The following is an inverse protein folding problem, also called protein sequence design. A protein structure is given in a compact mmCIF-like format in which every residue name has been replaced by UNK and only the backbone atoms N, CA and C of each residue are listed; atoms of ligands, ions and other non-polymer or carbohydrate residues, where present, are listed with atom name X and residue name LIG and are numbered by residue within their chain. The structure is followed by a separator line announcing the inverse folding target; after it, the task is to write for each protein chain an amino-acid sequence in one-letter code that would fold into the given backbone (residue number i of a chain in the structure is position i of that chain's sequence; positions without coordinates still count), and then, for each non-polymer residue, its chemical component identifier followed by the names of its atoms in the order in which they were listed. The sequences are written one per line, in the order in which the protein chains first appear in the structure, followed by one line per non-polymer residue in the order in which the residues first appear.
data_IF_043297496037
#
_entry.id   IF_043297496037
#
_cell.length_a   1.000
_cell.length_b   1.000
_cell.length_c   1.000
_cell.angle_alpha   90.00
_cell.angle_beta   90.00
_cell.angle_gamma   90.00
#
_symmetry.space_group_name_H-M   'P 1'
#
loop_
_entity.id
_entity.type
_entity.pdbx_description
1 polymer ?
#
# COMPACT_ATOMS: atom_id res chain seq x y z
N UNK A 1 -5.85 19.09 2.20
CA UNK A 1 -6.04 19.48 3.54
C UNK A 1 -7.89 19.32 3.45
N UNK A 2 -7.94 18.11 3.70
CA UNK A 2 -9.34 17.50 3.82
C UNK A 2 -9.93 16.89 4.94
N UNK A 3 -11.20 16.68 5.90
CA UNK A 3 -11.04 15.76 6.64
C UNK A 3 -10.69 14.39 6.63
N UNK A 4 -10.36 14.30 7.65
CA UNK A 4 -10.36 12.20 7.67
C UNK A 4 -10.48 11.57 9.15
N UNK A 5 -11.54 12.75 9.58
CA UNK A 5 -12.22 11.82 10.70
C UNK A 5 -11.37 11.85 12.01
N UNK A 6 -11.78 10.32 12.42
CA UNK A 6 -10.86 9.79 13.20
C UNK A 6 -9.56 9.33 12.94
N UNK A 7 -9.37 9.11 11.63
CA UNK A 7 -8.14 8.03 10.22
C UNK A 7 -6.57 8.92 11.21
N UNK A 8 -6.09 7.90 11.33
CA UNK A 8 -4.81 7.66 11.73
C UNK A 8 -3.54 8.85 10.90
N UNK A 9 -3.21 9.79 11.35
CA UNK A 9 -2.76 11.21 11.14
C UNK A 9 -1.76 11.32 11.77
N UNK A 10 -0.69 11.68 11.32
CA UNK A 10 0.68 12.10 11.72
C UNK A 10 0.76 13.81 11.20
N UNK A 11 0.24 14.97 11.92
CA UNK A 11 0.10 16.23 12.01
C UNK A 11 1.19 16.77 11.54
N UNK A 12 2.85 16.03 12.31
CA UNK A 12 4.00 17.13 11.87
C UNK A 12 4.27 16.49 10.37
N UNK A 13 3.83 15.35 9.74
CA UNK A 13 4.81 15.22 8.66
C UNK A 13 3.29 15.73 7.37
N UNK A 14 2.47 16.59 7.62
CA UNK A 14 1.88 17.09 6.31
C UNK A 14 2.29 17.76 5.56
N UNK A 15 3.62 18.88 6.02
CA UNK A 15 4.78 19.05 5.22
C UNK A 15 5.39 18.33 4.20
N UNK A 16 5.32 17.35 4.92
CA UNK A 16 6.30 16.74 4.08
C UNK A 16 6.02 15.77 3.15
N UNK A 17 4.47 15.37 3.52
CA UNK A 17 3.67 14.67 2.62
C UNK A 17 3.26 15.68 1.32
N UNK A 18 3.64 17.13 1.38
CA UNK A 18 3.00 18.18 0.63
C UNK A 18 4.80 18.31 -0.37
N UNK A 19 5.27 17.62 0.25
CA UNK A 19 6.67 18.43 -0.63
C UNK A 19 7.02 16.99 -1.92
N UNK A 20 6.23 15.51 -0.90
CA UNK A 20 6.54 14.93 -1.85
C UNK A 20 5.77 14.20 -2.75
N UNK A 21 4.62 14.95 -3.13
CA UNK A 21 3.43 15.96 -3.79
C UNK A 21 4.12 16.28 -5.42
N UNK A 22 4.53 17.35 -4.85
CA UNK A 22 5.18 18.75 -5.64
C UNK A 22 6.78 17.35 -6.22
N UNK A 23 7.25 16.85 -5.60
CA UNK A 23 8.52 16.09 -6.10
C UNK A 23 8.22 15.29 -6.96
N UNK A 24 6.82 14.92 -7.23
CA UNK A 24 6.47 13.94 -7.89
C UNK A 24 6.12 14.60 -8.99
N UNK A 25 5.17 15.71 -9.06
CA UNK A 25 4.98 16.51 -9.78
C UNK A 25 6.32 16.66 -11.50
N UNK A 26 7.04 17.80 -10.08
CA UNK A 26 8.67 18.30 -11.10
C UNK A 26 9.15 16.75 -11.94
N UNK A 27 8.66 16.01 -11.11
CA UNK A 27 9.66 14.36 -11.89
C UNK A 27 9.07 13.63 -12.94
N UNK A 28 7.86 14.52 -13.34
CA UNK A 28 6.19 13.79 -14.42
C UNK A 28 6.38 12.30 -13.44
N UNK A 29 6.45 12.22 -12.30
CA UNK A 29 5.60 10.65 -11.94
C UNK A 29 4.39 10.65 -11.40
N UNK A 30 3.80 9.82 -12.28
CA UNK A 30 2.01 9.90 -11.46
C UNK A 30 2.06 9.42 -10.55
N UNK A 31 1.36 10.41 -9.31
CA UNK A 31 1.41 9.76 -7.89
C UNK A 31 -0.14 9.32 -7.86
N UNK A 32 -0.60 8.44 -7.13
CA UNK A 32 -2.00 7.95 -7.40
C UNK A 32 -2.48 7.75 -5.87
N UNK A 33 -3.65 9.02 -5.18
CA UNK A 33 -4.13 8.68 -4.01
C UNK A 33 -5.13 8.36 -4.11
N UNK A 34 -6.20 7.71 -2.74
CA UNK A 34 -7.54 7.07 -2.78
C UNK A 34 -8.52 8.61 -3.06
N UNK A 35 -9.50 8.07 -3.88
CA UNK A 35 -10.69 8.45 -4.62
C UNK A 35 -11.90 8.33 -3.32
N UNK A 36 -11.73 7.33 -2.93
CA UNK A 36 -13.04 7.02 -1.96
C UNK A 36 -12.21 6.09 -1.12
N UNK A 37 -12.46 5.53 0.30
CA UNK A 37 -12.02 5.06 1.12
C UNK A 37 -13.41 4.26 1.81
N UNK A 38 -13.32 3.05 2.04
CA UNK A 38 -13.83 2.46 2.74
C UNK A 38 -13.49 2.46 4.65
N UNK A 39 -14.83 3.28 5.47
CA UNK A 39 -14.00 3.84 6.65
C UNK A 39 -15.59 3.05 7.61
N UNK A 40 -15.26 2.71 8.97
CA UNK A 40 -15.73 2.51 10.04
C UNK A 40 -16.18 3.27 11.32
N UNK A 41 -17.12 3.16 12.15
CA UNK A 41 -17.30 3.70 13.39
C UNK A 41 -16.59 3.69 14.85
N UNK A 42 -15.89 1.95 14.32
CA UNK A 42 -14.84 1.67 15.48
C UNK A 42 -14.22 1.19 14.96
N UNK A 43 -12.54 0.53 15.18
CA UNK A 43 -11.73 -0.07 14.51
C UNK A 43 -11.79 -1.86 15.15
N UNK A 44 -13.14 -2.54 14.94
CA UNK A 44 -13.72 -3.99 14.78
C UNK A 44 -13.53 -4.23 13.50
N UNK A 45 -14.01 -5.90 12.77
CA UNK A 45 -13.95 -6.25 11.68
C UNK A 45 -15.41 -5.64 11.62
N UNK A 46 -16.41 -5.88 13.46
CA UNK A 46 -17.64 -6.37 12.98
C UNK A 46 -18.37 -4.68 12.92
N UNK A 47 -17.59 -3.41 13.11
CA UNK A 47 -18.62 -1.86 13.20
C UNK A 47 -19.31 -2.11 11.79
N UNK A 48 -19.22 -0.39 11.80
CA UNK A 48 -20.47 0.07 10.98
C UNK A 48 -20.05 0.37 9.58
N UNK A 49 -19.78 0.18 8.91
CA UNK A 49 -18.99 0.44 7.14
C UNK A 49 -19.84 1.16 6.42
N UNK A 50 -19.07 2.00 5.87
CA UNK A 50 -19.47 2.86 4.45
C UNK A 50 -18.35 3.09 3.95
N UNK A 51 -18.85 3.39 2.53
CA UNK A 51 -17.93 3.82 1.22
C UNK A 51 -18.25 5.16 1.24
N UNK A 52 -17.52 6.22 1.18
CA UNK A 52 -17.35 7.37 1.27
C UNK A 52 -16.38 8.15 0.09
N UNK A 53 -16.25 9.22 -0.55
CA UNK A 53 -15.33 9.92 -1.23
C UNK A 53 -14.26 10.47 -0.84
N UNK A 54 -13.57 10.69 -1.04
CA UNK A 54 -12.02 11.94 -1.23
C UNK A 54 -12.66 12.84 -0.52
N UNK A 55 -12.31 12.93 1.17
CA UNK A 55 -12.97 14.67 1.66
C UNK A 55 -14.35 14.19 2.40
N UNK A 56 -14.94 12.97 2.19
CA UNK A 56 -16.01 12.72 2.32
C UNK A 56 -15.91 12.18 4.00
N UNK A 57 -14.96 11.64 4.64
CA UNK A 57 -14.84 10.99 6.01
C UNK A 57 -15.89 11.98 7.18
N UNK A 58 -16.37 10.96 7.59
CA UNK A 58 -16.85 11.81 8.93
C UNK A 58 -16.11 12.08 9.86
N UNK A 59 -16.67 12.85 10.70
CA UNK A 59 -15.96 13.03 12.07
C UNK A 59 -15.90 11.94 12.84
N UNK A 60 -17.06 11.32 13.27
CA UNK A 60 -16.65 10.42 13.94
C UNK A 60 -16.63 8.84 13.52
N UNK A 61 -16.09 8.74 12.03
CA UNK A 61 -15.56 7.35 11.84
C UNK A 61 -14.12 7.56 10.78
N UNK A 62 -13.35 6.48 10.77
CA UNK A 62 -12.11 6.09 10.49
C UNK A 62 -12.05 5.25 9.20
N UNK A 63 -10.91 5.32 8.20
CA UNK A 63 -10.31 4.89 7.18
C UNK A 63 -9.47 3.69 6.99
N UNK A 64 -10.40 2.53 7.01
CA UNK A 64 -9.63 1.20 7.46
C UNK A 64 -9.39 0.39 6.43
N UNK A 65 -9.35 1.45 4.69
CA UNK A 65 -9.26 0.14 3.60
C UNK A 65 -9.77 1.33 2.47
N UNK A 66 -9.22 0.71 1.06
CA UNK A 66 -9.09 1.84 0.03
C UNK A 66 -10.78 1.25 0.21
N UNK A 67 -11.65 2.37 -0.86
CA UNK A 67 -13.05 2.20 -1.40
C UNK A 67 -12.57 1.05 -2.43
N UNK A 68 -13.70 0.99 -3.24
CA UNK A 68 -13.68 0.41 -4.85
C UNK A 68 -13.39 0.88 -5.57
N UNK A 69 -13.44 2.26 -6.19
CA UNK A 69 -12.91 3.00 -7.48
C UNK A 69 -11.20 3.30 -7.16
N UNK A 70 -10.99 3.40 -6.08
CA UNK A 70 -9.48 3.33 -5.57
C UNK A 70 -8.48 1.63 -6.12
N UNK A 71 -9.24 0.82 -5.61
CA UNK A 71 -9.05 -0.57 -5.90
C UNK A 71 -8.96 -0.73 -7.79
N UNK A 72 -9.69 -0.13 -8.43
CA UNK A 72 -10.15 -0.36 -9.76
C UNK A 72 -8.96 0.23 -10.15
N UNK A 73 -9.01 1.77 -9.77
CA UNK A 73 -7.63 2.72 -9.92
C UNK A 73 -6.36 2.17 -10.01
N UNK A 74 -5.93 1.72 -8.80
CA UNK A 74 -4.69 1.00 -8.42
C UNK A 74 -4.28 -0.04 -9.69
N UNK A 75 -5.66 -1.08 -9.79
CA UNK A 75 -5.33 -2.06 -10.50
C UNK A 75 -5.50 -1.92 -11.54
N UNK A 76 -5.62 -1.02 -12.29
CA UNK A 76 -5.83 -0.39 -13.38
C UNK A 76 -4.20 0.20 -13.59
N UNK A 77 -3.88 1.04 -12.82
CA UNK A 77 -2.42 1.76 -12.92
C UNK A 77 -1.31 0.23 -13.06
N UNK A 78 -1.59 -0.89 -12.35
CA UNK A 78 -0.54 -2.30 -12.02
C UNK A 78 -0.89 -2.88 -13.30
N UNK A 79 -1.66 -2.74 -14.10
CA UNK A 79 -2.22 -3.53 -15.92
C UNK A 79 -1.07 -3.27 -16.41
N UNK A 80 -0.34 -3.94 -17.08
CA UNK A 80 0.87 -3.48 -17.97
C UNK A 80 1.93 -3.36 -17.76
N UNK A 81 2.17 -2.61 -16.14
CA UNK A 81 3.60 -2.62 -15.95
C UNK A 81 4.22 -4.23 -15.62
N UNK A 82 5.74 -3.88 -16.13
CA UNK A 82 6.60 -4.69 -16.44
C UNK A 82 7.67 -5.12 -15.30
N UNK A 83 7.18 -4.25 -13.71
CA UNK A 83 8.25 -4.11 -12.78
C UNK A 83 7.00 -3.67 -11.90
N UNK A 84 7.07 -4.37 -10.77
CA UNK A 84 6.43 -3.53 -9.24
C UNK A 84 6.91 -3.80 -8.31
N UNK A 85 7.31 -3.03 -7.28
CA UNK A 85 7.69 -3.10 -5.93
C UNK A 85 6.63 -3.05 -5.03
N UNK A 86 5.99 -3.30 -4.36
CA UNK A 86 5.07 -3.74 -3.43
C UNK A 86 5.21 -3.12 -1.68
N UNK A 87 5.19 -2.58 -1.05
CA UNK A 87 5.21 -2.55 0.11
C UNK A 87 4.40 -1.73 1.17
N UNK A 88 3.34 -2.28 2.16
CA UNK A 88 2.25 -1.80 2.77
C UNK A 88 0.89 -2.76 2.25
N UNK A 89 0.51 -2.92 2.91
CA UNK A 89 -1.18 -3.10 2.27
C UNK A 89 -2.20 -2.10 2.42
N UNK A 90 -3.29 -2.16 1.94
CA UNK A 90 -4.09 -0.76 1.70
C UNK A 90 -5.01 -0.51 2.36
N UNK A 91 -5.56 -1.51 3.46
CA UNK A 91 -6.22 -0.98 4.98
C UNK A 91 -5.52 -2.13 6.03
N UNK A 92 -6.34 -2.35 6.60
CA UNK A 92 -6.51 -3.15 7.98
C UNK A 92 -6.31 -4.79 7.60
N UNK A 93 -5.81 -5.61 6.87
CA UNK A 93 -6.22 -6.84 6.18
C UNK A 93 -6.66 -7.65 7.08
N UNK A 94 -6.09 -7.66 8.59
CA UNK A 94 -6.15 -8.52 9.48
C UNK A 94 -7.66 -8.76 9.74
N UNK A 95 -8.26 -8.17 9.37
CA UNK A 95 -10.02 -7.94 9.36
C UNK A 95 -10.28 -8.24 8.18
N UNK A 96 -10.77 -9.09 7.85
CA UNK A 96 -11.63 -9.47 6.59
C UNK A 96 -12.41 -8.47 5.80
N UNK A 97 -13.50 -7.43 6.68
CA UNK A 97 -14.34 -6.35 6.30
C UNK A 97 -13.47 -5.34 5.67
N UNK A 98 -11.92 -5.46 5.53
CA UNK A 98 -10.96 -4.27 5.22
C UNK A 98 -9.63 -4.93 4.89
N UNK A 99 -10.00 -6.19 4.66
CA UNK A 99 -8.68 -6.43 3.67
C UNK A 99 -8.95 -6.42 1.71
N UNK A 100 -10.39 -6.07 1.52
CA UNK A 100 -10.74 -6.19 -0.22
C UNK A 100 -9.58 -5.32 -0.84
N UNK A 101 -9.78 -3.66 -0.74
CA UNK A 101 -8.31 -3.57 -1.67
C UNK A 101 -7.09 -3.81 -1.18
N UNK A 102 -6.18 -4.35 -0.14
CA UNK A 102 -5.18 -5.65 0.22
C UNK A 102 -5.50 -6.26 -0.97
N UNK A 103 -6.82 -7.39 -1.19
CA UNK A 103 -6.35 -8.53 -2.30
C UNK A 103 -6.67 -8.17 -3.30
N UNK A 104 -7.68 -7.11 -3.70
CA UNK A 104 -7.32 -6.31 -5.31
C UNK A 104 -6.01 -5.93 -6.05
N UNK A 105 -5.23 -5.47 -4.95
CA UNK A 105 -4.02 -5.07 -5.45
C UNK A 105 -2.86 -6.33 -5.17
N UNK A 106 -3.00 -7.54 -4.75
CA UNK A 106 -2.65 -8.54 -4.82
C UNK A 106 -2.74 -9.51 -6.75
N UNK A 107 -4.14 -9.30 -6.61
CA UNK A 107 -4.37 -9.77 -7.34
C UNK A 107 -4.08 -8.78 -8.69
N UNK A 108 -4.21 -7.98 -8.74
CA UNK A 108 -3.63 -7.34 -9.92
C UNK A 108 -2.22 -7.24 -10.54
N UNK A 109 -1.79 -7.61 -9.19
CA UNK A 109 -0.25 -7.74 -9.41
C UNK A 109 0.07 -9.49 -10.20
N UNK A 110 -1.00 -10.35 -9.12
CA UNK A 110 -0.68 -11.62 -9.66
C UNK A 110 -0.99 -12.11 -11.20
N UNK A 111 -2.06 -11.46 -11.67
CA UNK A 111 -2.10 -11.18 -13.28
C UNK A 111 -1.55 -11.09 -14.50
N UNK A 112 -0.35 -9.97 -14.13
CA UNK A 112 0.89 -9.68 -14.57
C UNK A 112 1.71 -11.26 -15.00
N UNK A 113 1.34 -10.84 -16.31
CA UNK A 113 2.36 -12.14 -17.28
C UNK A 113 3.88 -11.65 -17.38
N UNK A 114 4.95 -12.17 -17.15
CA UNK A 114 6.17 -11.74 -17.00
C UNK A 114 6.76 -10.07 -17.13
N UNK A 115 5.85 -9.74 -15.92
CA UNK A 115 6.10 -9.07 -14.95
C UNK A 115 7.64 -9.79 -13.62
N UNK A 116 8.23 -8.45 -13.32
CA UNK A 116 9.00 -8.82 -11.71
C UNK A 116 7.54 -8.38 -10.89
N UNK A 117 6.87 -9.25 -10.21
CA UNK A 117 6.68 -8.47 -8.88
C UNK A 117 7.31 -9.12 -7.60
N UNK A 118 7.69 -7.95 -6.93
CA UNK A 118 8.56 -7.64 -5.33
C UNK A 118 7.84 -7.43 -4.72
N UNK A 119 7.62 -8.18 -3.93
CA UNK A 119 6.83 -7.91 -2.12
C UNK A 119 7.82 -7.28 -1.51
N UNK A 120 7.91 -6.64 -0.65
CA UNK A 120 9.15 -5.73 0.32
C UNK A 120 7.77 -5.34 1.88
N UNK A 121 8.70 -5.22 2.85
CA UNK A 121 8.19 -5.14 4.40
C UNK A 121 7.42 -6.44 4.67
N UNK A 122 7.56 -6.59 6.16
CA UNK A 122 6.77 -8.02 6.63
C UNK A 122 5.12 -7.95 7.16
N UNK A 123 4.54 -6.75 6.70
CA UNK A 123 3.67 -6.98 6.70
C UNK A 123 2.85 -6.94 5.17
N UNK A 124 3.16 -6.58 4.15
CA UNK A 124 2.88 -6.94 2.80
C UNK A 124 2.88 -8.36 2.64
N UNK A 125 4.34 -9.42 3.11
CA UNK A 125 4.66 -10.50 2.72
C UNK A 125 3.26 -11.27 3.40
N UNK A 126 3.56 -11.23 5.03
CA UNK A 126 2.46 -11.69 5.33
C UNK A 126 0.96 -11.56 4.85
N UNK A 127 0.20 -10.56 3.90
CA UNK A 127 -0.86 -10.09 3.64
C UNK A 127 -0.63 -10.91 2.26
N UNK A 128 0.47 -10.96 1.69
CA UNK A 128 0.28 -11.98 0.47
C UNK A 128 0.60 -13.51 0.88
N UNK A 129 0.76 -14.18 1.72
CA UNK A 129 0.56 -15.38 2.38
C UNK A 129 -0.14 -15.71 2.29
N UNK A 130 -1.35 -15.10 3.63
CA UNK A 130 -2.13 -15.42 4.35
C UNK A 130 -3.38 -14.89 3.31
N UNK A 131 -3.28 -14.19 1.92
CA UNK A 131 -4.39 -13.84 0.88
C UNK A 131 -4.00 -14.97 -0.07
N UNK A 132 -3.26 -15.97 0.02
CA UNK A 132 -2.71 -17.28 -0.69
C UNK A 132 -2.39 -16.45 -2.46
N UNK A 133 -1.65 -15.30 -2.18
CA UNK A 133 -0.99 -14.70 -3.02
C UNK A 133 0.62 -15.20 -3.22
N UNK A 134 1.19 -15.35 -2.39
CA UNK A 134 2.41 -16.12 -2.06
C UNK A 134 3.27 -17.04 -3.15
N UNK A 135 2.64 -17.96 -3.40
CA UNK A 135 3.21 -18.52 -5.11
C UNK A 135 3.11 -17.75 -6.08
N UNK A 136 2.26 -16.44 -6.74
CA UNK A 136 1.84 -15.64 -7.52
C UNK A 136 2.47 -14.40 -7.78
N UNK A 137 3.35 -14.55 -6.66
CA UNK A 137 4.59 -13.02 -6.61
C UNK A 137 5.83 -13.67 -7.37
N UNK A 138 6.73 -12.66 -8.14
CA UNK A 138 7.63 -13.13 -8.54
C UNK A 138 9.17 -13.25 -7.28
N UNK A 139 9.50 -12.11 -6.46
CA UNK A 139 10.22 -12.47 -5.38
C UNK A 139 9.28 -11.75 -4.36
N UNK A 140 9.23 -12.65 -3.07
CA UNK A 140 9.12 -12.39 -1.78
C UNK A 140 10.08 -12.05 -0.79
N UNK A 141 10.37 -10.89 -0.53
CA UNK A 141 11.90 -10.59 0.37
C UNK A 141 11.11 -11.09 1.86
N UNK A 142 12.48 -11.65 2.37
CA UNK A 142 12.55 -11.71 3.50
C UNK A 142 13.28 -10.83 4.55
N UNK A 143 14.34 -9.61 3.66
CA UNK A 143 14.55 -9.09 5.12
C UNK A 143 14.12 -8.14 5.67
N UNK A 144 12.77 -7.94 5.83
CA UNK A 144 11.91 -7.36 6.51
C UNK A 144 12.54 -5.24 6.39
N UNK A 145 12.81 -5.53 7.52
CA UNK A 145 13.50 -3.66 7.37
C UNK A 145 14.50 -3.46 6.44
N UNK A 146 14.95 -3.98 6.27
CA UNK A 146 16.41 -4.43 5.76
C UNK A 146 16.48 -3.92 4.17
N UNK A 147 15.06 -4.89 3.46
CA UNK A 147 14.50 -5.12 2.21
C UNK A 147 13.99 -3.22 1.91
N UNK A 148 13.71 -2.78 3.27
CA UNK A 148 13.54 -1.15 3.00
C UNK A 148 14.32 -0.31 2.94
N UNK A 149 15.59 0.05 3.96
CA UNK A 149 16.62 0.49 3.92
C UNK A 149 17.48 -0.28 2.70
N UNK A 150 17.27 -1.19 2.23
CA UNK A 150 18.17 -1.01 0.60
C UNK A 150 17.34 -0.50 -0.46
N UNK A 151 16.37 -0.47 -0.55
CA UNK A 151 15.29 0.79 -1.53
C UNK A 151 15.62 1.89 -1.31
N UNK A 152 15.76 1.95 -0.23
CA UNK A 152 16.18 3.66 0.57
C UNK A 152 17.78 3.98 0.00
N UNK A 153 18.33 3.17 -0.51
CA UNK A 153 19.47 3.02 -1.19
C UNK A 153 20.48 3.48 -0.33
N UNK A 154 20.58 2.63 0.99
CA UNK A 154 21.35 2.78 1.97
C UNK A 154 22.31 1.43 1.69
N UNK A 155 24.02 1.58 2.65
CA UNK A 155 24.32 0.29 1.99
C UNK A 155 24.00 0.02 3.87
N UNK A 156 23.94 -1.76 3.36
CA UNK A 156 23.67 -2.43 4.05
C UNK A 156 25.15 -3.39 4.64
N UNK A 157 25.58 -3.11 6.10
CA UNK A 157 26.78 -3.28 6.54
C UNK A 157 27.08 -4.75 6.21
N UNK A 158 26.31 -5.68 6.19
CA UNK A 158 26.45 -7.54 6.26
C UNK A 158 26.44 -7.74 4.98
N UNK A 159 26.11 -7.02 3.38
CA UNK A 159 25.52 -7.06 1.82
C UNK A 159 27.25 -6.21 1.68
N UNK A 160 28.20 -4.80 2.42
CA UNK A 160 28.96 -4.41 1.95
C UNK A 160 30.25 -5.18 2.30
N UNK A 161 30.01 -6.10 3.42
CA UNK A 161 30.90 -7.04 3.74
C UNK A 161 31.29 -8.21 3.11
N UNK A 162 30.63 -8.55 2.34
CA UNK A 162 30.53 -9.53 1.38
C UNK A 162 32.10 -9.38 -0.04
N UNK A 163 32.62 -10.18 0.19
CA UNK A 163 33.61 -9.86 -1.57
C UNK A 163 32.85 -9.88 -2.47
N UNK A 164 33.61 -9.02 -3.40
CA UNK A 164 33.13 -9.16 -4.92
C UNK A 164 33.30 -10.33 -6.00
N UNK A 165 32.54 -10.16 -6.47
CA UNK A 165 32.64 -11.49 -7.65
C UNK A 165 33.65 -11.56 -8.59
#
# INVERSE_FOLDING_TARGET
GEEVGKSLLEEDYKDYALKMEKKAEEKGVKLLIPIDTTVADDFSNDANIKIVGRGEIPADMEGLDIGPKTAELFANAVAGAKTVVWNGPMGCFEMPNFAKGTIAVAEAMAKLEGATTIIGGGDSAAACNQLGFGDKMTHISTGGGASLEFLEGKDLPGVVAADDK
#
